data_IF_801412859645
#
_entry.id   IF_801412859645
#
_cell.length_a   1.000
_cell.length_b   1.000
_cell.length_c   1.000
_cell.angle_alpha   90.00
_cell.angle_beta   90.00
_cell.angle_gamma   90.00
#
_symmetry.space_group_name_H-M   'P 1'
#
loop_
_entity.id
_entity.type
_entity.pdbx_description
1 polymer ?
#
# COMPACT_ATOMS: atom_id res chain seq x y z
N UNK A 1 47.97 -12.66 -65.57
CA UNK A 1 46.77 -11.89 -66.53
C UNK A 1 45.72 -12.44 -65.19
N UNK A 2 45.45 -12.60 -64.17
CA UNK A 2 45.25 -11.72 -63.45
C UNK A 2 43.76 -11.13 -63.29
N UNK A 3 42.82 -11.41 -62.53
CA UNK A 3 41.48 -10.51 -61.88
C UNK A 3 40.74 -11.79 -61.83
N UNK A 4 40.93 -12.16 -60.16
CA UNK A 4 39.40 -12.64 -59.76
C UNK A 4 39.86 -12.31 -58.00
N UNK A 5 40.51 -12.22 -57.82
CA UNK A 5 40.90 -11.79 -56.17
C UNK A 5 40.35 -10.38 -55.24
N UNK A 6 39.57 -9.54 -54.90
CA UNK A 6 39.37 -8.88 -53.93
C UNK A 6 38.27 -8.91 -53.86
N UNK A 7 37.43 -9.97 -52.97
CA UNK A 7 36.78 -9.83 -52.42
C UNK A 7 36.98 -9.31 -51.37
N UNK A 8 36.13 -8.02 -51.28
CA UNK A 8 36.18 -7.47 -50.01
C UNK A 8 36.25 -7.67 -48.35
N UNK A 9 37.52 -7.63 -48.09
CA UNK A 9 37.75 -8.45 -46.95
C UNK A 9 37.65 -7.52 -45.37
N UNK A 10 36.47 -8.09 -44.43
CA UNK A 10 36.39 -7.46 -43.54
C UNK A 10 38.13 -6.88 -42.80
N UNK A 11 38.51 -5.71 -42.83
CA UNK A 11 39.46 -5.46 -42.17
C UNK A 11 39.20 -5.41 -40.77
N UNK A 12 40.43 -5.73 -40.15
CA UNK A 12 40.77 -5.88 -38.29
C UNK A 12 40.20 -4.70 -38.08
N UNK A 13 41.12 -3.60 -38.30
CA UNK A 13 40.98 -2.51 -37.93
C UNK A 13 39.75 -1.78 -37.84
N UNK A 14 38.64 -2.37 -39.05
CA UNK A 14 37.31 -1.73 -38.82
C UNK A 14 36.57 -2.75 -37.79
N UNK A 15 36.61 -3.63 -37.89
CA UNK A 15 36.18 -4.91 -36.90
C UNK A 15 36.50 -4.13 -35.48
N UNK A 16 37.84 -4.01 -35.03
CA UNK A 16 38.54 -3.32 -33.64
C UNK A 16 37.59 -1.85 -33.99
N UNK A 17 37.04 -1.16 -34.13
CA UNK A 17 37.11 0.71 -34.56
C UNK A 17 35.70 -0.10 -33.73
N UNK A 18 34.73 -0.80 -34.16
CA UNK A 18 33.43 -1.07 -34.34
C UNK A 18 33.36 -1.71 -32.99
N UNK A 19 33.79 -2.61 -32.47
CA UNK A 19 33.75 -3.10 -31.07
C UNK A 19 34.27 -1.97 -30.12
N UNK A 20 35.27 -1.15 -29.93
CA UNK A 20 35.47 -0.22 -28.97
C UNK A 20 34.52 0.69 -29.24
N UNK A 21 33.71 0.71 -30.34
CA UNK A 21 32.40 1.74 -30.52
C UNK A 21 31.13 0.99 -29.76
N UNK A 22 31.15 0.00 -29.92
CA UNK A 22 29.68 -0.59 -28.97
C UNK A 22 30.42 -0.86 -27.74
N UNK A 23 31.08 -1.17 -27.35
CA UNK A 23 31.83 -1.38 -25.73
C UNK A 23 31.49 0.03 -25.10
N UNK A 24 31.40 1.51 -25.95
CA UNK A 24 31.11 2.67 -25.40
C UNK A 24 29.50 3.02 -25.17
N UNK A 25 28.92 1.78 -25.35
CA UNK A 25 27.53 2.16 -25.65
C UNK A 25 26.67 2.78 -26.91
N UNK A 26 27.74 2.95 -27.71
CA UNK A 26 27.33 3.75 -29.19
C UNK A 26 26.72 2.24 -30.11
N UNK A 27 25.28 2.13 -30.12
CA UNK A 27 24.64 1.32 -30.81
C UNK A 27 24.55 1.62 -32.22
N UNK A 28 24.54 2.88 -32.37
CA UNK A 28 24.41 2.80 -33.98
C UNK A 28 25.43 2.61 -34.69
N UNK A 29 26.91 2.06 -34.35
CA UNK A 29 27.69 1.26 -35.64
C UNK A 29 27.31 -0.09 -36.00
N UNK A 30 27.66 0.33 -37.56
CA UNK A 30 27.20 -1.44 -38.27
C UNK A 30 28.05 -1.44 -39.04
N UNK A 31 28.57 -2.61 -39.39
CA UNK A 31 29.56 -3.44 -40.04
C UNK A 31 29.03 -3.85 -41.72
N UNK A 32 29.91 -3.44 -42.37
CA UNK A 32 29.33 -3.37 -43.67
C UNK A 32 28.26 -4.98 -44.22
N UNK A 33 27.09 -4.72 -45.18
CA UNK A 33 26.51 -5.83 -45.00
C UNK A 33 26.62 -6.65 -46.68
N UNK A 34 27.70 -6.13 -47.18
CA UNK A 34 28.04 -6.61 -48.83
C UNK A 34 29.17 -7.16 -48.95
N UNK A 35 29.85 -7.74 -47.62
CA UNK A 35 30.97 -9.18 -47.71
C UNK A 35 30.18 -10.21 -48.02
N UNK A 36 31.06 -10.95 -48.51
CA UNK A 36 30.65 -12.60 -48.70
C UNK A 36 31.58 -13.61 -47.97
N UNK A 37 30.88 -14.08 -47.69
CA UNK A 37 31.28 -16.03 -46.82
C UNK A 37 31.69 -15.26 -45.19
N UNK A 38 33.25 -15.81 -44.43
CA UNK A 38 33.24 -15.60 -43.35
C UNK A 38 32.77 -14.10 -42.54
N UNK A 39 33.42 -13.33 -43.57
CA UNK A 39 33.38 -11.95 -43.03
C UNK A 39 31.91 -10.93 -43.15
N UNK A 40 31.33 -11.69 -43.76
CA UNK A 40 29.88 -11.27 -43.97
C UNK A 40 29.04 -11.99 -42.99
N UNK A 41 29.35 -12.99 -42.36
CA UNK A 41 28.78 -13.44 -41.21
C UNK A 41 28.96 -13.07 -39.69
N UNK A 42 30.28 -12.72 -40.08
CA UNK A 42 30.96 -11.70 -38.57
C UNK A 42 30.26 -10.37 -38.42
N UNK A 43 30.16 -9.93 -39.71
CA UNK A 43 29.12 -8.71 -39.94
C UNK A 43 27.83 -8.58 -39.68
N UNK A 44 26.83 -9.51 -40.15
CA UNK A 44 25.81 -9.67 -39.47
C UNK A 44 26.02 -10.06 -37.89
N UNK A 45 26.72 -11.36 -37.56
CA UNK A 45 26.47 -11.34 -36.17
C UNK A 45 27.08 -10.45 -35.32
N UNK A 46 27.57 -9.61 -35.85
CA UNK A 46 28.34 -8.23 -35.18
C UNK A 46 26.83 -7.42 -34.87
N UNK A 47 26.55 -6.98 -36.03
CA UNK A 47 25.10 -6.22 -36.13
C UNK A 47 24.06 -6.20 -35.45
N UNK A 48 23.99 -7.60 -35.27
CA UNK A 48 22.13 -8.46 -34.70
C UNK A 48 22.90 -8.57 -33.19
N UNK A 49 24.05 -8.53 -32.41
CA UNK A 49 24.51 -8.08 -30.88
C UNK A 49 23.83 -6.71 -31.17
N UNK A 50 25.00 -5.81 -31.73
CA UNK A 50 24.48 -4.34 -31.69
C UNK A 50 23.05 -3.99 -31.47
N UNK A 51 22.05 -4.76 -32.67
CA UNK A 51 20.50 -4.26 -32.79
C UNK A 51 19.90 -4.75 -31.27
N UNK A 52 20.26 -5.98 -30.92
CA UNK A 52 19.47 -6.98 -29.54
C UNK A 52 19.93 -6.01 -27.76
N UNK A 53 21.07 -5.74 -28.46
CA UNK A 53 21.19 -4.65 -26.99
C UNK A 53 20.98 -3.21 -26.74
N UNK A 54 20.79 -2.75 -28.38
CA UNK A 54 20.42 -1.36 -28.38
C UNK A 54 18.31 -1.04 -27.95
N UNK A 55 18.34 -2.55 -29.09
CA UNK A 55 16.88 -3.01 -28.01
C UNK A 55 16.15 -3.38 -26.61
N UNK A 56 17.89 -3.93 -25.92
CA UNK A 56 17.81 -4.28 -24.40
C UNK A 56 17.79 -3.14 -23.80
N UNK A 57 18.13 -1.97 -24.06
CA UNK A 57 19.39 -0.98 -23.14
C UNK A 57 17.26 0.41 -23.44
N UNK A 58 16.68 0.43 -24.64
CA UNK A 58 15.58 0.92 -24.62
C UNK A 58 14.36 0.38 -23.91
N UNK A 59 14.30 -0.99 -24.08
CA UNK A 59 13.22 -1.49 -23.48
C UNK A 59 13.43 -1.32 -22.16
N UNK A 60 14.55 -1.24 -21.23
CA UNK A 60 14.82 -1.21 -20.09
C UNK A 60 14.49 0.14 -19.49
N UNK A 61 14.80 1.07 -20.31
CA UNK A 61 14.74 2.18 -20.05
C UNK A 61 13.24 2.89 -19.95
N UNK A 62 12.37 2.60 -21.13
CA UNK A 62 11.06 2.58 -20.89
C UNK A 62 10.38 2.21 -19.52
N UNK A 63 10.48 0.76 -19.51
CA UNK A 63 10.24 -0.06 -18.34
C UNK A 63 10.75 0.56 -17.05
N UNK A 64 11.93 1.30 -16.77
CA UNK A 64 11.95 2.01 -15.73
C UNK A 64 11.78 3.08 -15.26
N UNK A 65 11.35 4.20 -16.68
CA UNK A 65 10.40 5.30 -16.69
C UNK A 65 9.12 5.14 -15.94
N UNK A 66 8.49 4.36 -16.73
CA UNK A 66 7.32 3.90 -16.19
C UNK A 66 6.56 3.47 -15.10
N UNK A 67 7.87 2.57 -14.06
CA UNK A 67 7.68 1.83 -13.16
C UNK A 67 7.64 3.55 -12.29
N UNK A 68 8.91 3.59 -12.86
CA UNK A 68 9.93 4.94 -11.26
C UNK A 68 9.04 6.09 -11.32
N UNK A 69 8.60 6.83 -12.17
CA UNK A 69 7.74 8.14 -13.11
C UNK A 69 6.34 7.80 -12.54
N UNK A 70 6.04 7.16 -13.77
CA UNK A 70 4.29 7.11 -14.29
C UNK A 70 3.54 5.88 -12.62
N UNK A 71 4.60 5.01 -12.59
CA UNK A 71 3.58 4.32 -11.10
C UNK A 71 2.84 2.84 -12.13
N UNK A 72 3.66 2.79 -12.93
CA UNK A 72 2.91 1.37 -13.87
C UNK A 72 3.62 0.17 -13.82
N UNK A 73 3.52 -0.53 -12.66
CA UNK A 73 4.56 -0.95 -11.85
C UNK A 73 3.63 -3.11 -12.74
N UNK A 74 3.11 -2.79 -13.61
CA UNK A 74 2.83 -4.06 -13.99
C UNK A 74 3.79 -3.96 -16.02
N UNK A 75 4.23 -2.85 -15.94
CA UNK A 75 5.24 -3.01 -17.29
C UNK A 75 6.57 -4.07 -16.54
N UNK A 76 6.88 -4.94 -18.62
CA UNK A 76 7.86 -5.75 -18.23
C UNK A 76 8.57 -5.43 -19.62
N UNK A 77 10.15 -5.88 -19.11
CA UNK A 77 10.95 -6.05 -20.59
C UNK A 77 10.24 -6.96 -21.65
N UNK A 78 10.18 -6.23 -22.75
CA UNK A 78 10.11 -7.22 -23.88
C UNK A 78 11.29 -7.26 -25.39
N UNK A 79 12.06 -8.19 -25.23
CA UNK A 79 12.81 -8.74 -25.86
C UNK A 79 12.63 -9.59 -26.63
N UNK A 80 12.51 -9.76 -28.28
CA UNK A 80 11.57 -11.22 -28.78
C UNK A 80 12.74 -11.88 -29.03
N UNK A 81 14.06 -11.35 -29.57
CA UNK A 81 15.17 -12.07 -29.86
C UNK A 81 15.98 -12.83 -28.76
N UNK A 82 15.97 -11.98 -27.86
CA UNK A 82 16.38 -12.76 -26.30
C UNK A 82 16.07 -14.65 -26.42
N UNK A 83 17.38 -15.17 -26.26
CA UNK A 83 17.51 -16.44 -26.26
C UNK A 83 18.80 -17.00 -25.05
N UNK A 84 18.97 -17.97 -25.30
CA UNK A 84 19.79 -18.45 -23.93
C UNK A 84 20.26 -17.79 -22.51
N UNK A 85 21.17 -17.01 -22.31
CA UNK A 85 21.28 -16.17 -21.40
C UNK A 85 21.17 -14.80 -21.44
N UNK A 86 20.23 -14.16 -22.70
CA UNK A 86 19.80 -13.07 -22.83
C UNK A 86 18.23 -12.94 -22.31
N UNK A 87 17.86 -14.20 -22.61
CA UNK A 87 16.16 -14.20 -22.30
C UNK A 87 16.44 -14.81 -20.71
N UNK A 88 16.88 -15.14 -20.11
CA UNK A 88 17.29 -16.00 -18.39
C UNK A 88 17.21 -14.06 -17.89
N UNK A 89 18.42 -13.09 -18.52
CA UNK A 89 18.38 -12.13 -17.63
C UNK A 89 16.82 -11.03 -18.04
N UNK A 90 16.79 -11.29 -19.05
CA UNK A 90 15.07 -10.44 -19.05
C UNK A 90 13.94 -11.12 -18.41
N UNK A 91 13.66 -12.22 -17.80
CA UNK A 91 13.27 -12.61 -17.02
C UNK A 91 13.90 -12.87 -15.88
N UNK A 92 14.72 -12.67 -15.44
CA UNK A 92 15.44 -12.10 -13.84
C UNK A 92 14.51 -10.60 -14.06
N UNK A 93 15.02 -9.52 -14.80
CA UNK A 93 14.54 -8.70 -14.85
C UNK A 93 12.94 -8.53 -14.22
N UNK A 94 12.49 -9.09 -15.03
CA UNK A 94 10.47 -9.21 -15.32
C UNK A 94 10.26 -10.00 -13.71
N UNK A 95 11.13 -10.99 -13.39
CA UNK A 95 10.64 -11.48 -11.98
C UNK A 95 10.92 -10.95 -10.97
N UNK A 96 11.84 -9.64 -10.86
CA UNK A 96 12.10 -8.71 -9.72
C UNK A 96 10.87 -7.85 -9.94
N UNK A 97 10.26 -7.52 -11.03
CA UNK A 97 9.24 -6.52 -10.58
C UNK A 97 8.38 -7.06 -10.55
N UNK A 98 8.12 -8.72 -11.13
CA UNK A 98 6.42 -9.29 -10.54
C UNK A 98 6.94 -9.04 -8.64
N UNK A 99 7.85 -10.05 -8.18
CA UNK A 99 8.04 -9.89 -6.99
C UNK A 99 7.91 -8.60 -6.04
N UNK A 100 8.07 -7.67 -6.51
CA UNK A 100 7.92 -6.24 -5.65
C UNK A 100 6.29 -5.79 -6.35
N UNK A 101 5.96 -6.07 -7.62
CA UNK A 101 4.54 -5.41 -7.96
C UNK A 101 3.21 -6.53 -6.98
N UNK A 102 3.40 -7.39 -6.66
CA UNK A 102 1.90 -8.09 -5.83
C UNK A 102 2.24 -7.51 -4.67
N UNK A 103 2.78 -7.49 -3.31
CA UNK A 103 3.03 -6.66 -2.35
C UNK A 103 2.49 -5.22 -2.16
N UNK A 104 3.13 -4.75 -3.45
CA UNK A 104 2.24 -3.52 -3.42
C UNK A 104 0.82 -2.78 -3.82
N UNK A 105 0.57 -4.46 -4.55
CA UNK A 105 -0.92 -4.30 -5.00
C UNK A 105 -2.01 -4.44 -3.71
N UNK A 106 -1.45 -5.79 -3.24
CA UNK A 106 -1.88 -6.41 -1.94
C UNK A 106 -2.10 -4.97 -1.12
N UNK A 107 -1.06 -4.31 -0.43
CA UNK A 107 -1.42 -3.08 0.20
C UNK A 107 -2.09 -1.87 -0.21
N UNK A 108 -2.01 -1.73 -1.38
CA UNK A 108 -3.30 -0.98 -1.95
C UNK A 108 -4.79 -0.99 -1.81
N UNK A 109 -4.85 -2.39 -1.71
CA UNK A 109 -6.28 -2.93 -1.66
C UNK A 109 -6.74 -3.53 -0.49
N UNK A 110 -5.90 -3.37 0.58
CA UNK A 110 -6.15 -3.92 2.32
C UNK A 110 -6.27 -2.50 2.44
N UNK A 111 -5.65 -1.04 2.01
CA UNK A 111 -5.91 0.30 2.01
C UNK A 111 -6.95 0.90 1.47
N UNK A 112 -7.19 0.26 0.23
CA UNK A 112 -8.78 0.92 -0.13
C UNK A 112 -9.63 0.39 0.55
N UNK A 113 -9.72 -1.34 1.17
CA UNK A 113 -11.00 -1.79 1.62
C UNK A 113 -10.95 -0.97 2.98
N UNK A 114 -10.15 -0.44 3.97
CA UNK A 114 -9.87 0.11 4.90
C UNK A 114 -10.95 1.45 5.08
N UNK A 115 -10.67 1.82 3.95
CA UNK A 115 -10.88 3.05 3.32
C UNK A 115 -12.29 3.22 3.52
N UNK A 116 -13.17 2.50 3.16
CA UNK A 116 -14.51 2.08 2.33
C UNK A 116 -15.46 1.60 4.30
N UNK A 117 -14.29 1.68 5.07
CA UNK A 117 -14.35 0.91 6.31
C UNK A 117 -14.77 -1.00 6.72
N UNK A 118 -14.38 -1.06 5.48
CA UNK A 118 -13.77 -2.63 5.53
C UNK A 118 -12.96 -3.29 5.87
N UNK A 119 -12.99 -3.25 7.82
CA UNK A 119 -11.60 -4.22 8.33
C UNK A 119 -11.79 -5.39 8.44
N UNK A 120 -12.58 -6.24 7.72
CA UNK A 120 -12.28 -7.97 7.66
C UNK A 120 -10.84 -7.98 7.00
N UNK A 121 -10.73 -6.99 6.10
CA UNK A 121 -8.88 -7.00 4.77
C UNK A 121 -7.98 -7.37 5.70
N UNK A 122 -6.95 -8.40 5.55
CA UNK A 122 -5.87 -8.12 5.79
C UNK A 122 -4.47 -8.25 4.93
N UNK A 123 -3.40 -7.76 5.23
CA UNK A 123 -2.00 -8.31 4.67
C UNK A 123 -1.60 -9.62 4.61
N UNK A 124 -2.08 -10.25 3.20
CA UNK A 124 -1.12 -11.60 3.58
C UNK A 124 0.21 -11.82 3.55
N UNK A 125 0.26 -12.77 4.63
CA UNK A 125 2.18 -13.28 5.32
C UNK A 125 2.48 -13.96 4.60
N UNK A 126 2.11 -14.89 3.39
CA UNK A 126 2.63 -15.70 2.46
C UNK A 126 2.19 -15.30 1.11
N UNK A 127 3.05 -15.41 -0.20
CA UNK A 127 2.47 -15.35 -1.21
C UNK A 127 3.02 -16.45 -2.13
N UNK A 128 2.57 -17.11 -2.95
CA UNK A 128 2.48 -18.38 -3.78
C UNK A 128 3.23 -19.07 -3.24
N UNK A 129 3.01 -20.10 -1.62
CA UNK A 129 3.25 -20.88 -0.71
C UNK A 129 4.88 -20.73 -0.36
N UNK A 130 5.06 -18.91 -0.37
CA UNK A 130 5.89 -18.59 0.43
C UNK A 130 6.24 -17.48 1.21
N UNK A 131 6.15 -17.48 2.84
CA UNK A 131 6.55 -16.69 3.58
C UNK A 131 7.49 -14.99 2.78
N UNK A 132 6.59 -14.29 3.09
CA UNK A 132 6.67 -12.96 3.15
C UNK A 132 8.20 -12.74 3.91
N UNK A 133 9.42 -11.84 3.60
CA UNK A 133 10.27 -11.78 4.10
C UNK A 133 10.84 -10.28 4.13
N UNK A 134 12.03 -9.91 4.76
CA UNK A 134 12.73 -8.44 5.10
C UNK A 134 11.43 -7.55 5.07
N UNK A 135 11.70 -6.39 4.44
CA UNK A 135 11.03 -5.47 4.50
C UNK A 135 9.69 -5.77 4.09
N UNK A 136 9.11 -6.44 3.10
CA UNK A 136 7.57 -7.28 2.48
C UNK A 136 6.93 -7.36 4.31
N UNK A 137 7.70 -8.78 4.85
CA UNK A 137 6.67 -8.55 6.23
C UNK A 137 6.83 -7.84 6.89
N UNK A 138 7.45 -7.19 7.27
CA UNK A 138 7.75 -6.17 8.86
C UNK A 138 6.47 -5.15 7.83
N UNK A 139 6.30 -4.28 6.73
CA UNK A 139 5.50 -3.79 5.95
C UNK A 139 3.66 -4.11 6.70
N UNK A 140 3.65 -5.57 6.30
CA UNK A 140 2.55 -6.49 5.95
C UNK A 140 2.08 -6.93 7.38
N UNK A 141 3.06 -6.97 8.49
CA UNK A 141 2.75 -6.79 10.15
C UNK A 141 2.31 -5.66 10.21
N UNK A 142 2.76 -4.46 9.95
CA UNK A 142 2.32 -3.12 10.50
C UNK A 142 1.51 -2.65 9.91
N UNK A 143 0.97 -3.25 8.56
CA UNK A 143 -0.46 -2.75 7.83
C UNK A 143 -1.59 -3.47 9.13
N UNK A 144 -1.27 -4.65 9.36
CA UNK A 144 -2.02 -6.09 10.07
C UNK A 144 -2.76 -5.41 11.19
N UNK A 145 -1.40 -4.81 11.92
CA UNK A 145 -1.23 -4.11 13.53
C UNK A 145 -2.51 -2.86 13.17
N UNK A 146 -2.21 -2.08 12.45
CA UNK A 146 -3.19 -1.14 12.05
C UNK A 146 -4.32 -1.39 12.16
N UNK A 147 -4.94 -2.51 10.74
CA UNK A 147 -6.23 -2.65 10.91
C UNK A 147 -6.92 -3.53 12.09
N UNK A 148 -5.87 -4.28 13.13
CA UNK A 148 -6.06 -4.47 14.04
C UNK A 148 -6.63 -3.68 15.43
N UNK A 149 -6.22 -2.73 15.31
CA UNK A 149 -6.57 -1.47 16.28
C UNK A 149 -7.62 -0.61 15.62
N UNK A 150 -7.88 -0.63 14.27
CA UNK A 150 -8.78 -0.09 13.80
C UNK A 150 -10.52 -0.89 14.41
N UNK A 151 -9.99 -2.16 14.33
CA UNK A 151 -11.11 -3.35 14.94
C UNK A 151 -11.37 -3.16 16.28
N UNK A 152 -10.55 -2.99 17.07
CA UNK A 152 -10.78 -3.12 18.30
C UNK A 152 -11.49 -1.88 18.73
N UNK A 153 -10.72 -0.15 18.11
CA UNK A 153 -11.43 0.79 18.81
C UNK A 153 -12.81 0.78 18.30
N UNK A 154 -13.06 0.59 16.46
CA UNK A 154 -14.72 0.85 16.54
C UNK A 154 -15.45 0.02 16.88
N UNK A 155 -14.80 -1.48 17.23
CA UNK A 155 -15.86 -2.68 17.85
C UNK A 155 -16.41 -1.99 19.59
N UNK A 156 -15.34 -1.23 20.00
CA UNK A 156 -15.57 -1.03 21.96
C UNK A 156 -16.23 0.43 21.81
N UNK A 157 -16.35 1.06 20.59
CA UNK A 157 -17.10 2.79 20.82
C UNK A 157 -18.55 2.23 20.40
N UNK A 158 -18.65 1.24 19.37
CA UNK A 158 -19.91 0.65 18.79
C UNK A 158 -20.65 -0.30 20.34
N UNK A 159 -19.73 -0.54 21.10
CA UNK A 159 -20.74 -1.42 21.84
C UNK A 159 -20.61 -0.49 23.40
N UNK A 160 -20.28 0.48 23.40
CA UNK A 160 -20.15 2.08 24.44
C UNK A 160 -21.63 2.29 24.07
N UNK A 161 -21.96 2.95 22.31
CA UNK A 161 -22.83 3.59 22.18
C UNK A 161 -24.16 2.78 22.22
N UNK A 162 -24.28 1.07 22.26
CA UNK A 162 -25.39 0.56 22.26
C UNK A 162 -25.72 0.26 23.49
N UNK A 163 -24.54 0.24 24.56
CA UNK A 163 -25.29 -0.64 25.72
C UNK A 163 -25.40 0.88 26.38
N UNK A 164 -24.91 2.11 26.67
CA UNK A 164 -25.32 3.42 27.09
C UNK A 164 -26.36 3.94 26.39
N UNK A 165 -26.73 4.67 25.32
CA UNK A 165 -27.35 5.55 24.57
C UNK A 165 -28.31 4.47 24.25
N UNK A 166 -28.52 3.14 23.58
CA UNK A 166 -29.51 2.65 23.55
C UNK A 166 -30.40 1.35 24.84
N UNK A 167 -29.52 0.44 25.17
CA UNK A 167 -29.73 -0.30 26.17
C UNK A 167 -30.13 0.26 27.75
N UNK A 168 -29.46 1.59 28.12
CA UNK A 168 -29.99 2.36 29.24
C UNK A 168 -28.63 1.33 30.01
N UNK A 169 -27.50 1.30 29.74
CA UNK A 169 -26.39 0.51 30.64
C UNK A 169 -25.71 1.74 30.85
N UNK A 170 -26.02 2.07 32.40
CA UNK A 170 -25.06 3.67 32.55
C UNK A 170 -24.07 3.15 33.12
N UNK A 171 -22.96 3.93 32.96
CA UNK A 171 -21.94 3.42 33.37
C UNK A 171 -20.86 2.57 33.25
N UNK A 172 -21.00 1.87 31.69
CA UNK A 172 -19.69 1.53 30.96
C UNK A 172 -19.53 2.56 29.69
N UNK A 173 -18.04 2.06 29.86
CA UNK A 173 -17.00 2.94 29.24
C UNK A 173 -16.20 1.48 28.12
N UNK A 174 -15.32 2.00 27.08
CA UNK A 174 -14.58 1.51 26.16
C UNK A 174 -13.31 1.54 26.88
N UNK A 175 -12.74 0.48 26.42
CA UNK A 175 -11.42 -0.68 26.94
C UNK A 175 -10.78 -0.76 26.18
N UNK A 176 -10.43 -0.20 25.40
CA UNK A 176 -9.02 -0.28 24.41
C UNK A 176 -7.79 -0.44 24.82
N UNK A 177 -7.00 -1.62 24.75
CA UNK A 177 -5.57 -2.04 25.32
C UNK A 177 -4.86 -1.13 24.41
N UNK A 178 -3.79 -0.85 24.66
CA UNK A 178 -2.79 -0.41 23.25
C UNK A 178 -2.95 0.40 22.44
N UNK A 179 -3.74 1.61 22.87
CA UNK A 179 -3.66 2.46 21.85
C UNK A 179 -3.16 3.77 22.42
N UNK A 180 -2.25 4.71 21.44
CA UNK A 180 -2.13 5.76 21.45
C UNK A 180 -2.31 6.95 20.67
N UNK A 181 -2.00 8.42 20.90
CA UNK A 181 -2.61 9.37 19.94
C UNK A 181 -3.80 9.44 19.83
N UNK A 182 -3.95 10.05 18.60
CA UNK A 182 -5.89 10.14 18.31
C UNK A 182 -6.66 8.92 18.54
N UNK A 183 -6.29 7.74 18.82
CA UNK A 183 -7.41 6.80 19.34
C UNK A 183 -7.16 6.65 20.77
N UNK A 184 -6.22 6.98 21.29
CA UNK A 184 -6.47 7.17 22.98
C UNK A 184 -7.25 8.22 22.91
N UNK A 185 -7.13 9.53 22.19
CA UNK A 185 -8.20 10.53 22.71
C UNK A 185 -9.46 10.61 22.28
N UNK A 186 -9.72 9.67 21.36
CA UNK A 186 -10.97 9.15 20.85
C UNK A 186 -11.69 8.41 21.80
N UNK A 187 -11.40 7.45 22.15
CA UNK A 187 -11.96 6.66 23.06
C UNK A 187 -11.98 7.16 24.49
N UNK A 188 -11.04 8.34 25.01
CA UNK A 188 -11.66 8.99 26.47
C UNK A 188 -12.50 9.87 26.49
N UNK A 189 -12.65 10.41 24.93
CA UNK A 189 -13.89 11.35 24.64
C UNK A 189 -15.38 10.92 24.64
N UNK A 190 -15.11 9.48 24.36
CA UNK A 190 -16.59 8.88 24.15
C UNK A 190 -16.63 8.19 25.69
N UNK A 191 -15.53 7.93 26.18
CA UNK A 191 -15.81 7.99 28.06
C UNK A 191 -16.47 8.96 28.71
N UNK A 192 -15.76 10.19 28.55
CA UNK A 192 -16.35 11.16 29.01
C UNK A 192 -17.92 11.60 29.16
N UNK A 193 -18.16 11.14 27.22
CA UNK A 193 -19.78 11.57 26.91
C UNK A 193 -20.56 10.29 27.86
N UNK A 194 -20.08 9.13 28.10
CA UNK A 194 -20.81 8.38 28.22
C UNK A 194 -20.42 8.44 29.92
N UNK A 195 -19.96 8.75 30.44
CA UNK A 195 -20.04 9.26 32.18
C UNK A 195 -20.88 10.40 32.38
N UNK A 196 -20.53 11.23 31.76
CA UNK A 196 -21.18 12.73 31.89
C UNK A 196 -23.03 12.04 31.39
N UNK A 197 -23.34 11.51 30.72
CA UNK A 197 -24.94 11.02 30.08
C UNK A 197 -25.15 9.95 31.66
N UNK A 198 -24.43 9.18 32.23
CA UNK A 198 -24.59 8.41 32.72
C UNK A 198 -25.09 8.91 34.78
N UNK A 199 -24.44 10.22 34.62
CA UNK A 199 -24.09 11.17 36.12
C UNK A 199 -25.54 11.69 35.89
N UNK A 200 -26.00 12.33 34.58
CA UNK A 200 -27.18 13.37 34.47
C UNK A 200 -28.40 12.32 34.27
N UNK A 201 -28.51 11.02 33.94
CA UNK A 201 -29.67 10.81 33.70
C UNK A 201 -29.90 10.12 35.08
N UNK A 202 -28.91 9.47 36.10
CA UNK A 202 -28.87 8.98 37.71
C UNK A 202 -29.46 9.84 38.27
N UNK A 203 -28.82 11.10 38.22
CA UNK A 203 -29.34 11.87 39.51
C UNK A 203 -30.77 12.78 39.10
N UNK A 204 -31.09 12.72 37.80
CA UNK A 204 -32.66 12.74 37.21
C UNK A 204 -33.60 11.68 37.60
N UNK A 205 -33.48 10.18 37.77
CA UNK A 205 -33.80 9.35 37.99
C UNK A 205 -34.04 9.25 39.40
N UNK A 206 -33.04 9.80 40.06
CA UNK A 206 -32.79 9.38 41.82
C UNK A 206 -33.87 10.92 42.39
N UNK A 207 -33.50 12.12 41.97
CA UNK A 207 -34.71 13.37 42.28
C UNK A 207 -36.18 12.82 42.00
N UNK A 208 -36.71 12.32 40.06
CA UNK A 208 -37.56 12.04 40.35
C UNK A 208 -38.76 11.31 41.08
N UNK A 209 -37.96 9.96 41.26
CA UNK A 209 -37.89 8.54 42.25
C UNK A 209 -38.96 8.98 43.41
N UNK A 210 -37.64 10.56 44.39
CA UNK A 210 -38.35 10.84 45.30
C UNK A 210 -39.41 11.41 45.29
N UNK A 211 -39.55 12.54 44.77
CA UNK A 211 -40.75 13.11 43.99
C UNK A 211 -41.96 12.41 44.00
N UNK A 212 -41.22 10.82 43.03
CA UNK A 212 -42.76 9.83 43.28
C UNK A 212 -42.87 9.63 44.47
N UNK A 213 -42.27 9.41 45.38
CA UNK A 213 -42.93 8.81 47.39
C UNK A 213 -42.83 10.39 47.65
N UNK A 214 -43.25 11.64 47.40
CA UNK A 214 -43.64 12.24 47.94
C UNK A 214 -42.56 13.14 48.52
N UNK A 215 -41.54 13.29 48.61
CA UNK A 215 -40.42 13.78 49.08
C UNK A 215 -40.22 15.10 47.96
N UNK A 216 -40.33 15.98 48.28
CA UNK A 216 -40.29 17.51 47.53
C UNK A 216 -38.83 17.95 48.14
N UNK A 217 -38.20 17.45 48.92
CA UNK A 217 -36.62 18.42 49.59
C UNK A 217 -35.79 18.28 48.58
N UNK A 218 -35.80 17.39 47.97
CA UNK A 218 -34.82 16.89 46.84
C UNK A 218 -35.00 17.86 45.39
N UNK A 219 -33.65 17.98 44.86
CA UNK A 219 -32.83 18.85 44.05
C UNK A 219 -32.28 18.14 43.32
N UNK A 220 -32.55 18.31 41.73
CA UNK A 220 -30.98 17.91 40.60
C UNK A 220 -29.51 18.72 41.07
N UNK A 221 -28.63 18.65 41.44
CA UNK A 221 -27.44 19.85 41.89
C UNK A 221 -26.54 19.66 40.88
N UNK A 222 -26.53 18.62 40.10
CA UNK A 222 -25.50 18.61 39.14
C UNK A 222 -25.31 19.79 38.02
N UNK A 223 -23.85 20.29 38.02
CA UNK A 223 -23.83 21.38 36.70
C UNK A 223 -24.28 20.31 35.24
N UNK A 224 -25.24 21.23 34.43
CA UNK A 224 -25.12 20.37 33.16
C UNK A 224 -26.17 21.41 32.32
N UNK A 225 -25.50 21.87 31.20
CA UNK A 225 -25.71 22.58 29.95
C UNK A 225 -26.76 21.84 29.12
N UNK A 226 -27.14 23.29 28.13
CA UNK A 226 -28.04 23.13 26.80
C UNK A 226 -29.34 22.34 27.44
N UNK A 227 -29.78 21.07 26.70
CA UNK A 227 -31.14 20.75 26.84
C UNK A 227 -31.50 20.31 28.29
N UNK A 228 -30.12 19.72 28.95
CA UNK A 228 -30.16 18.68 30.15
C UNK A 228 -30.53 20.11 31.72
N UNK A 229 -30.01 21.25 30.94
CA UNK A 229 -30.16 22.26 32.09
C UNK A 229 -31.89 22.46 31.75
N UNK A 230 -32.40 23.08 30.72
CA UNK A 230 -33.73 22.85 30.62
C UNK A 230 -34.61 22.03 31.44
N UNK A 231 -34.78 20.76 31.46
CA UNK A 231 -35.19 19.61 32.11
C UNK A 231 -34.42 19.28 33.51
N UNK A 232 -33.29 19.47 33.39
CA UNK A 232 -33.02 19.97 35.30
C UNK A 232 -34.03 21.00 35.85
N UNK A 233 -34.13 22.40 34.96
CA UNK A 233 -34.75 23.38 35.98
C UNK A 233 -36.34 23.20 35.77
N UNK A 234 -37.14 22.26 34.86
CA UNK A 234 -38.17 21.97 34.81
C UNK A 234 -38.28 20.91 35.98
N UNK A 235 -37.94 20.17 36.08
CA UNK A 235 -37.99 18.85 37.35
C UNK A 235 -37.84 19.93 38.92
N UNK A 236 -36.51 20.45 38.85
CA UNK A 236 -36.86 21.43 39.83
C UNK A 236 -37.56 22.25 40.38
N UNK A 237 -38.73 22.98 39.29
CA UNK A 237 -39.70 23.86 39.49
C UNK A 237 -41.09 22.88 40.41
N UNK A 238 -41.07 21.54 39.85
CA UNK A 238 -42.21 20.46 40.28
C UNK A 238 -42.33 20.11 41.85
N UNK A 239 -40.74 20.66 42.68
CA UNK A 239 -40.55 20.35 43.93
C UNK A 239 -40.40 21.64 44.92
#
# INVERSE_FOLDING_TARGET
MTMTDAHDRLSPQLLLRALRQFRKGDFSVRLPLDLDGLDGEIAAAFNDVVEMNEALVEDVGRVSVAIGKEGRIGQRVRLPTASGGWGACVDSVNAMVADLTQPTQEMARVIGAVAKGDLSQSMPLEVDGRPLQGEFLHTARTVNRMVEQLVTVTAELTRVAREVGIEGKLGEQAQVKDVAGTWKDLTDNVNLMAANLTAQVRNIADVTTAVAKGDLSRKITVDVKGEIRELKDTINTMV
#
